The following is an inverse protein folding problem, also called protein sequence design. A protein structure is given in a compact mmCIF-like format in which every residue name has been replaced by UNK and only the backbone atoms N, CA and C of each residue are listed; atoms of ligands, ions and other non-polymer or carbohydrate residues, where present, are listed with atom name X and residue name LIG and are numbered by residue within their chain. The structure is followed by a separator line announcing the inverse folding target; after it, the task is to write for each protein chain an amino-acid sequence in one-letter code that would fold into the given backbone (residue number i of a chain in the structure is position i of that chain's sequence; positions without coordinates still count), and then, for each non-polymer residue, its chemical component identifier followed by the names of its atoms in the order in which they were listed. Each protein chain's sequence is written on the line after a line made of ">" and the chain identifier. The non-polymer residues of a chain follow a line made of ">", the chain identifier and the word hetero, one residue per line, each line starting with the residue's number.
data_IF_388150360312
#
_entry.id   IF_388150360312
#
_cell.length_a   1.000
_cell.length_b   1.000
_cell.length_c   1.000
_cell.angle_alpha   90.00
_cell.angle_beta   90.00
_cell.angle_gamma   90.00
#
_symmetry.space_group_name_H-M   'P 1'
#
loop_
_entity.id
_entity.type
_entity.pdbx_description
1 polymer ?
#
# COMPACT_ATOMS: atom_id res chain seq x y z
N UNK A 1 -5.58 3.76 28.13
CA UNK A 1 -5.02 4.95 26.89
C UNK A 1 -4.64 4.11 26.02
N UNK A 2 -5.26 3.82 24.53
CA UNK A 2 -4.39 3.23 23.43
C UNK A 2 -3.38 3.78 23.15
N UNK A 3 -2.06 2.72 23.23
CA UNK A 3 -0.31 3.49 22.56
C UNK A 3 -0.39 2.84 21.40
N UNK A 4 -0.30 4.01 20.35
CA UNK A 4 -0.02 3.65 19.02
C UNK A 4 0.74 3.53 18.73
N UNK A 5 2.03 3.80 19.00
CA UNK A 5 3.74 3.83 19.24
C UNK A 5 4.37 2.52 18.47
N UNK A 6 4.67 2.71 17.80
CA UNK A 6 5.49 1.29 17.32
C UNK A 6 6.97 1.69 16.95
N UNK A 7 7.96 0.53 17.07
CA UNK A 7 9.48 0.51 16.85
C UNK A 7 9.63 0.04 15.80
N UNK A 8 10.41 0.35 14.89
CA UNK A 8 10.70 -0.15 13.45
C UNK A 8 12.34 -0.23 13.20
N UNK A 9 13.13 -0.99 13.20
CA UNK A 9 14.41 -1.00 13.05
C UNK A 9 15.54 -0.29 14.21
N UNK A 10 14.99 0.03 15.22
CA UNK A 10 15.78 0.90 16.03
C UNK A 10 14.93 2.00 16.33
N UNK A 11 13.94 2.89 15.41
CA UNK A 11 13.10 3.76 15.12
C UNK A 11 12.00 4.21 15.90
N UNK A 12 11.70 4.90 16.48
CA UNK A 12 10.29 5.36 17.14
C UNK A 12 9.64 5.93 16.29
N UNK A 13 8.54 5.57 15.65
CA UNK A 13 7.30 6.30 15.35
C UNK A 13 6.06 6.34 16.51
N UNK A 14 5.10 7.61 16.61
CA UNK A 14 4.22 7.37 17.69
C UNK A 14 3.12 7.49 16.88
N UNK A 15 3.05 6.29 16.06
CA UNK A 15 1.81 5.65 15.51
C UNK A 15 2.28 5.44 14.00
N UNK A 16 1.17 3.66 13.74
CA UNK A 16 2.01 3.27 12.44
C UNK A 16 1.70 3.80 11.17
N UNK A 17 1.29 5.23 11.27
CA UNK A 17 0.57 5.80 9.69
C UNK A 17 1.67 6.86 9.24
N UNK A 18 2.16 6.07 8.09
CA UNK A 18 3.52 6.41 7.33
C UNK A 18 2.64 7.64 6.30
N UNK A 19 3.33 8.45 5.90
CA UNK A 19 2.65 9.34 4.21
C UNK A 19 4.14 8.47 3.21
N UNK A 20 3.86 8.30 2.68
CA UNK A 20 4.48 7.54 1.70
C UNK A 20 5.21 8.69 0.80
N UNK A 21 6.75 8.07 -0.08
CA UNK A 21 6.92 9.14 -0.85
C UNK A 21 6.38 9.42 -2.02
N UNK A 22 5.93 10.56 -2.19
CA UNK A 22 4.65 10.94 -3.59
C UNK A 22 4.29 12.44 -3.50
N UNK A 23 3.33 13.01 -4.12
CA UNK A 23 3.35 14.63 -4.19
C UNK A 23 2.54 14.65 -2.66
N UNK A 24 2.34 14.39 -1.52
CA UNK A 24 2.35 15.05 -0.70
C UNK A 24 3.80 15.37 0.34
N UNK A 25 4.63 14.97 -0.59
CA UNK A 25 5.69 14.77 0.65
C UNK A 25 7.15 15.72 -0.74
N UNK A 26 7.00 16.47 -1.39
CA UNK A 26 7.79 16.99 -2.65
C UNK A 26 8.35 18.21 -1.78
N UNK A 27 8.29 18.60 -0.90
CA UNK A 27 9.01 20.15 -0.36
C UNK A 27 8.75 20.19 1.41
N UNK A 28 9.45 20.75 1.97
CA UNK A 28 9.75 20.76 3.57
C UNK A 28 8.18 21.19 4.05
N UNK A 29 7.60 22.17 3.05
CA UNK A 29 6.22 22.54 3.50
C UNK A 29 5.26 21.94 3.62
N UNK A 30 5.49 21.19 2.37
CA UNK A 30 4.52 19.59 1.76
C UNK A 30 4.66 18.51 3.20
N UNK A 31 5.60 18.18 3.57
CA UNK A 31 5.98 17.40 5.06
C UNK A 31 5.97 18.03 5.92
N UNK A 32 5.88 19.27 6.54
CA UNK A 32 5.23 19.76 7.92
C UNK A 32 3.76 19.45 8.20
N UNK A 33 3.12 19.75 6.80
CA UNK A 33 2.03 19.83 7.23
C UNK A 33 0.92 18.30 6.99
N UNK A 34 1.80 17.40 6.76
CA UNK A 34 1.61 16.22 6.51
C UNK A 34 1.71 15.51 8.52
N UNK A 35 3.02 15.96 8.95
CA UNK A 35 3.27 15.72 10.54
C UNK A 35 2.16 16.33 11.25
N UNK A 36 1.77 17.96 11.38
CA UNK A 36 1.01 18.44 12.04
C UNK A 36 -0.33 17.78 11.66
N UNK A 37 -1.02 17.08 10.61
CA UNK A 37 -1.92 16.08 10.23
C UNK A 37 -1.78 15.06 11.34
N UNK A 38 -1.14 14.54 12.12
CA UNK A 38 -0.19 13.73 12.57
C UNK A 38 0.12 12.50 12.56
N UNK A 39 0.26 12.46 10.77
CA UNK A 39 1.86 11.44 10.24
C UNK A 39 2.93 11.06 11.47
N UNK A 40 2.77 9.35 12.17
CA UNK A 40 4.03 8.91 12.92
C UNK A 40 5.17 8.81 11.93
N UNK A 41 5.10 8.81 10.72
CA UNK A 41 6.54 9.35 9.82
C UNK A 41 6.12 9.41 8.06
N UNK A 42 7.21 10.17 8.09
CA UNK A 42 7.14 10.45 6.47
C UNK A 42 7.87 10.14 5.73
N UNK A 43 7.60 9.49 4.72
CA UNK A 43 9.31 9.38 3.51
C UNK A 43 8.89 10.71 2.56
N UNK A 44 10.23 11.23 2.41
CA UNK A 44 10.57 12.17 1.49
C UNK A 44 10.41 11.74 0.32
N UNK A 45 9.95 12.81 -0.98
CA UNK A 45 10.01 12.56 -2.38
C UNK A 45 11.21 11.88 -2.73
N UNK A 46 11.80 10.85 -3.40
CA UNK A 46 12.71 10.52 -3.58
C UNK A 46 13.78 10.88 -4.33
N UNK A 47 15.22 11.37 -4.20
CA UNK A 47 16.04 12.10 -4.20
C UNK A 47 16.97 11.20 -5.27
N UNK A 48 17.51 11.92 -6.59
CA UNK A 48 18.08 11.01 -7.62
C UNK A 48 19.05 12.09 -8.34
N UNK A 49 19.99 11.70 -8.46
CA UNK A 49 21.14 12.66 -9.71
C UNK A 49 20.78 12.56 -11.34
N UNK A 50 19.72 11.80 -11.55
CA UNK A 50 19.19 11.63 -12.91
C UNK A 50 18.12 12.84 -13.25
N UNK A 51 18.32 13.58 -14.44
CA UNK A 51 17.86 15.25 -14.54
C UNK A 51 16.23 14.81 -15.25
N UNK A 52 16.79 13.76 -16.01
CA UNK A 52 15.15 13.15 -16.90
C UNK A 52 14.57 12.84 -15.56
N UNK A 53 14.34 12.46 -14.43
CA UNK A 53 13.30 11.88 -13.33
C UNK A 53 13.22 12.91 -12.50
N UNK A 54 13.44 14.38 -12.72
CA UNK A 54 13.59 15.72 -11.96
C UNK A 54 12.18 16.36 -13.07
N UNK A 55 12.17 16.10 -13.86
CA UNK A 55 11.01 16.88 -14.65
C UNK A 55 10.27 16.35 -15.23
N UNK A 56 8.89 16.63 -13.95
CA UNK A 56 7.46 16.40 -14.13
C UNK A 56 6.94 16.70 -15.30
N UNK A 57 5.87 15.41 -15.92
CA UNK A 57 5.24 15.70 -16.82
C UNK A 57 4.08 16.47 -16.63
N UNK A 58 2.95 17.29 -17.11
CA UNK A 58 2.15 17.53 -17.18
C UNK A 58 1.03 17.42 -18.31
N UNK A 59 -0.60 17.09 -17.86
CA UNK A 59 -0.98 16.54 -16.87
C UNK A 59 0.03 15.12 -16.28
N UNK A 60 -0.11 14.53 -14.86
CA UNK A 60 0.86 13.74 -14.26
C UNK A 60 -0.25 12.96 -13.51
N UNK A 61 -1.54 13.07 -13.50
CA UNK A 61 -2.51 12.35 -12.72
C UNK A 61 -4.03 11.71 -13.37
N UNK A 62 -4.22 10.84 -14.16
CA UNK A 62 -5.57 10.71 -14.05
C UNK A 62 -6.60 9.87 -13.45
N UNK A 63 -7.51 9.88 -12.96
CA UNK A 63 -8.53 9.65 -11.38
C UNK A 63 -9.67 8.80 -12.44
N UNK A 64 -9.83 7.71 -11.84
CA UNK A 64 -10.48 6.53 -12.77
C UNK A 64 -11.59 5.92 -11.70
N UNK A 65 -13.20 6.14 -12.04
CA UNK A 65 -13.93 5.23 -10.84
C UNK A 65 -14.13 6.89 -10.06
N UNK A 66 -13.87 8.21 -10.46
CA UNK A 66 -13.92 9.23 -9.85
C UNK A 66 -15.00 9.44 -8.45
N UNK A 67 -16.41 9.14 -9.32
CA UNK A 67 -17.46 9.51 -8.78
C UNK A 67 -17.65 8.09 -7.22
N UNK A 68 -16.63 7.13 -7.17
CA UNK A 68 -16.72 6.49 -6.17
C UNK A 68 -15.75 6.66 -5.07
N UNK A 69 -15.40 7.98 -5.32
CA UNK A 69 -14.33 8.77 -4.02
C UNK A 69 -15.41 8.94 -2.82
N UNK A 70 -16.23 9.65 -3.48
CA UNK A 70 -17.04 10.59 -2.27
C UNK A 70 -18.24 9.55 -1.79
N UNK A 71 -17.90 8.24 -2.41
CA UNK A 71 -18.87 7.18 -1.84
C UNK A 71 -18.13 6.36 -0.93
N UNK A 72 -16.44 6.54 -0.98
CA UNK A 72 -15.57 5.79 0.37
C UNK A 72 -15.43 4.68 -0.08
N UNK A 73 -15.79 3.94 -1.77
CA UNK A 73 -16.13 2.37 -1.96
C UNK A 73 -14.72 2.43 -2.88
N UNK A 74 -14.46 2.93 -3.88
CA UNK A 74 -13.27 2.22 -5.08
C UNK A 74 -13.15 3.19 -5.88
N UNK A 75 -11.55 3.53 -5.91
CA UNK A 75 -11.07 4.22 -6.65
C UNK A 75 -9.88 3.94 -7.15
N UNK A 76 -9.02 4.41 -8.90
CA UNK A 76 -8.11 4.15 -8.85
C UNK A 76 -7.12 5.32 -9.96
N UNK A 77 -5.94 5.26 -9.44
CA UNK A 77 -4.98 6.71 -9.43
C UNK A 77 -4.04 6.25 -10.96
N UNK A 78 -4.37 6.80 -11.90
CA UNK A 78 -3.05 6.57 -12.65
C UNK A 78 -2.39 7.64 -12.52
N UNK A 79 -0.60 7.53 -12.47
CA UNK A 79 -0.04 8.70 -12.41
C UNK A 79 1.42 8.43 -13.33
N UNK A 80 2.15 9.41 -14.27
CA UNK A 80 3.60 9.46 -14.35
C UNK A 80 4.28 10.65 -13.72
N UNK A 81 4.43 10.09 -12.32
CA UNK A 81 5.04 11.10 -11.54
C UNK A 81 6.27 10.68 -10.92
N UNK A 82 7.52 11.66 -11.70
CA UNK A 82 8.65 10.67 -11.05
C UNK A 82 9.27 11.39 -10.02
N UNK A 83 10.71 11.36 -9.83
CA UNK A 83 11.52 11.71 -8.75
C UNK A 83 11.17 13.25 -8.16
N UNK A 84 12.07 14.04 -6.99
CA UNK A 84 12.03 15.35 -6.33
C UNK A 84 12.43 15.97 -8.19
N UNK A 85 11.93 17.18 -8.24
CA UNK A 85 12.25 18.16 -9.10
C UNK A 85 13.68 19.13 -8.33
N UNK A 86 14.00 18.71 -7.79
CA UNK A 86 15.58 19.53 -7.17
C UNK A 86 16.89 18.46 -7.04
N UNK A 87 17.96 19.09 -7.27
CA UNK A 87 19.01 18.61 -7.05
C UNK A 87 18.92 17.82 -5.81
N UNK A 88 20.12 16.75 -5.64
CA UNK A 88 19.80 16.43 -4.16
C UNK A 88 20.41 17.13 -2.84
N UNK A 89 21.39 18.17 -3.43
CA UNK A 89 21.60 18.91 -2.47
C UNK A 89 20.76 19.87 -1.93
N UNK A 90 19.74 20.34 -3.17
CA UNK A 90 18.75 20.70 -2.64
C UNK A 90 17.37 20.09 -1.84
N UNK A 91 17.82 19.44 -2.09
CA UNK A 91 16.59 18.46 -1.79
C UNK A 91 16.92 17.85 -0.39
N UNK A 92 18.34 17.59 0.00
CA UNK A 92 19.07 17.53 1.75
C UNK A 92 18.60 18.74 2.38
N UNK A 93 18.51 19.80 1.55
CA UNK A 93 18.06 21.07 2.54
C UNK A 93 16.42 20.69 2.90
N UNK A 94 15.76 20.17 2.09
CA UNK A 94 14.09 20.40 2.56
C UNK A 94 14.20 19.28 3.55
N UNK A 95 15.08 18.38 3.68
CA UNK A 95 14.87 16.93 5.00
C UNK A 95 15.45 17.77 6.05
N UNK A 96 16.31 18.94 6.11
CA UNK A 96 16.88 19.58 6.93
C UNK A 96 15.65 20.68 7.63
N UNK A 97 15.04 20.89 6.53
CA UNK A 97 14.06 22.25 6.97
C UNK A 97 13.05 21.32 7.79
N UNK A 98 12.61 20.15 7.48
CA UNK A 98 11.58 19.22 7.71
C UNK A 98 12.14 18.99 9.20
N UNK A 99 13.27 18.43 9.80
CA UNK A 99 13.92 18.17 10.35
C UNK A 99 13.34 18.44 12.10
N UNK A 100 13.58 19.40 12.63
CA UNK A 100 12.82 19.91 13.84
C UNK A 100 11.58 20.15 13.79
N UNK A 101 10.52 19.63 13.11
CA UNK A 101 8.46 19.95 12.92
C UNK A 101 8.92 18.03 13.59
N UNK A 102 9.77 17.31 13.00
CA UNK A 102 9.43 16.51 13.09
C UNK A 102 9.75 15.77 14.25
N UNK A 103 10.65 15.99 14.58
CA UNK A 103 11.12 15.47 15.96
C UNK A 103 10.52 16.07 17.28
N UNK A 104 10.10 17.31 17.14
CA UNK A 104 9.19 18.11 17.71
C UNK A 104 8.06 17.12 17.91
N UNK A 105 7.39 16.76 16.73
CA UNK A 105 5.82 16.00 17.14
C UNK A 105 6.40 14.40 17.04
N UNK A 106 7.45 13.38 16.90
CA UNK A 106 8.13 12.07 17.50
C UNK A 106 7.96 11.78 16.11
N UNK A 107 7.85 12.55 14.94
CA UNK A 107 7.37 11.92 13.71
C UNK A 107 8.95 11.29 13.05
N UNK A 108 8.85 9.77 12.33
CA UNK A 108 10.06 9.36 11.66
C UNK A 108 10.17 10.26 10.39
N UNK A 109 11.06 10.60 9.88
CA UNK A 109 11.98 11.53 8.79
C UNK A 109 12.77 10.54 8.09
N UNK A 110 12.12 9.75 6.93
CA UNK A 110 12.44 8.60 6.06
C UNK A 110 13.25 9.52 4.74
N UNK A 111 14.56 9.63 4.39
CA UNK A 111 14.58 9.98 2.80
C UNK A 111 14.48 8.57 2.08
N UNK A 112 14.26 9.20 0.70
CA UNK A 112 13.71 8.20 -0.31
C UNK A 112 14.74 8.87 -1.21
N UNK A 113 15.84 7.63 -1.86
CA UNK A 113 16.83 7.64 -3.14
C UNK A 113 16.62 6.67 -3.63
N UNK A 114 17.08 6.95 -5.09
CA UNK A 114 17.14 6.43 -6.59
C UNK A 114 18.66 6.67 -6.72
N UNK A 115 19.61 5.60 -7.26
CA UNK A 115 21.01 5.63 -7.88
C UNK A 115 21.01 5.29 -9.24
N UNK A 116 21.89 5.95 -10.24
CA UNK A 116 21.33 5.36 -11.39
C UNK A 116 23.06 3.96 -11.92
N UNK A 117 24.07 4.35 -10.55
CA UNK A 117 25.11 3.57 -10.29
C UNK A 117 25.17 3.14 -8.68
N UNK A 118 26.02 2.48 -8.64
CA UNK A 118 26.65 2.30 -6.91
C UNK A 118 27.11 3.66 -6.13
N UNK A 119 27.82 4.30 -6.96
CA UNK A 119 28.79 5.56 -6.54
C UNK A 119 27.79 6.47 -6.02
N UNK A 120 26.12 6.36 -6.74
CA UNK A 120 25.15 7.72 -6.57
C UNK A 120 24.56 6.96 -5.71
N UNK A 121 23.99 6.14 -5.44
CA UNK A 121 23.66 5.19 -4.57
C UNK A 121 24.19 5.60 -3.02
N UNK A 122 25.74 5.44 -2.83
CA UNK A 122 26.32 5.47 -1.84
C UNK A 122 26.52 7.11 -1.32
N UNK A 123 26.57 8.00 -2.54
CA UNK A 123 26.79 9.71 -2.27
C UNK A 123 25.41 10.15 -1.91
N UNK A 124 23.79 9.64 -2.43
CA UNK A 124 23.06 10.01 -1.89
C UNK A 124 22.74 9.49 -0.31
N UNK A 125 23.09 7.98 0.24
CA UNK A 125 22.59 7.81 1.39
C UNK A 125 23.50 8.86 2.31
N UNK A 126 24.70 9.01 2.13
CA UNK A 126 25.77 9.80 2.87
C UNK A 126 24.82 11.39 2.94
N UNK A 127 24.35 12.24 1.82
CA UNK A 127 24.17 12.92 1.90
C UNK A 127 22.49 13.00 2.63
N UNK A 128 22.00 12.18 2.49
CA UNK A 128 20.75 12.00 3.31
C UNK A 128 20.55 11.99 4.63
N UNK A 129 21.92 10.83 5.06
CA UNK A 129 22.24 10.70 6.80
C UNK A 129 22.61 12.25 6.77
N UNK A 130 23.53 12.67 6.70
CA UNK A 130 23.99 14.22 6.96
C UNK A 130 22.55 15.62 6.92
N UNK A 131 21.61 15.42 6.05
CA UNK A 131 20.78 16.12 5.99
C UNK A 131 19.38 15.51 7.62
N UNK A 132 20.02 15.01 8.28
CA UNK A 132 19.05 14.40 9.87
C UNK A 132 17.73 13.90 8.91
N UNK A 133 18.06 12.53 8.51
CA UNK A 133 17.10 11.38 7.97
C UNK A 133 17.06 10.50 9.41
N UNK A 134 15.96 10.24 9.99
CA UNK A 134 16.51 8.42 10.57
C UNK A 134 16.40 7.63 9.64
N UNK A 135 15.91 7.53 8.80
CA UNK A 135 15.63 6.26 8.11
C UNK A 135 16.32 6.34 6.83
N UNK A 136 16.94 5.60 5.83
CA UNK A 136 16.92 5.60 4.11
C UNK A 136 15.93 4.65 3.45
N UNK A 137 15.19 4.98 2.27
CA UNK A 137 14.23 4.22 1.60
C UNK A 137 14.66 3.61 -0.08
N UNK A 138 15.02 2.56 -0.19
CA UNK A 138 15.42 2.76 -1.41
C UNK A 138 14.13 2.34 -2.42
N UNK A 139 13.98 3.50 -3.55
CA UNK A 139 13.25 3.17 -4.43
C UNK A 139 13.61 2.63 -5.80
N UNK A 140 13.75 1.32 -5.42
CA UNK A 140 13.62 -0.04 -6.12
C UNK A 140 12.11 0.08 -7.16
N UNK A 141 11.78 0.24 -7.06
CA UNK A 141 10.12 0.28 -7.32
C UNK A 141 9.48 1.03 -8.24
N UNK A 142 9.88 2.34 -9.23
CA UNK A 142 9.65 3.27 -10.25
C UNK A 142 9.51 2.81 -11.18
N UNK A 143 8.27 2.36 -11.95
CA UNK A 143 7.98 2.27 -12.62
C UNK A 143 8.28 2.65 -14.27
N UNK A 144 8.35 3.52 -14.28
CA UNK A 144 9.20 4.39 -15.24
C UNK A 144 10.34 3.67 -15.83
N UNK A 145 10.91 3.46 -15.14
CA UNK A 145 12.32 2.43 -15.58
C UNK A 145 12.34 1.08 -16.05
N UNK A 146 12.63 0.95 -17.50
CA UNK A 146 12.60 -0.62 -17.88
C UNK A 146 13.39 -1.70 -17.38
N UNK A 147 12.98 -3.14 -17.10
CA UNK A 147 14.32 -4.11 -17.26
C UNK A 147 15.40 -3.37 -18.21
N UNK A 148 16.49 -3.78 -18.27
CA UNK A 148 17.44 -4.09 -19.53
C UNK A 148 17.93 -2.95 -19.64
N UNK A 149 17.15 -1.46 -19.05
CA UNK A 149 18.50 -0.59 -19.02
C UNK A 149 19.70 -0.25 -18.58
N UNK A 150 20.55 0.02 -18.74
CA UNK A 150 21.81 0.35 -18.18
C UNK A 150 21.98 0.98 -16.72
N UNK A 151 20.96 1.12 -15.98
CA UNK A 151 20.75 2.00 -15.01
C UNK A 151 20.51 1.13 -13.89
N UNK A 152 20.96 1.21 -12.76
CA UNK A 152 20.99 0.44 -11.35
C UNK A 152 19.38 1.52 -10.87
N UNK A 153 18.67 1.71 -11.10
CA UNK A 153 17.54 2.25 -10.56
C UNK A 153 16.04 1.65 -11.05
N UNK A 154 14.77 2.12 -9.94
CA UNK A 154 13.50 1.68 -10.19
C UNK A 154 13.63 0.01 -9.88
N UNK A 155 12.53 -0.04 -11.07
CA UNK A 155 11.80 -1.20 -11.46
C UNK A 155 13.17 -2.11 -12.19
N UNK A 156 13.80 -1.71 -12.99
CA UNK A 156 15.13 -2.28 -13.84
C UNK A 156 15.96 -2.94 -12.55
N UNK A 157 16.61 -2.06 -11.29
CA UNK A 157 17.01 -2.84 -10.45
C UNK A 157 16.02 -3.84 -9.43
N UNK A 158 14.76 -3.17 -9.46
CA UNK A 158 14.50 -4.24 -8.45
C UNK A 158 13.39 -5.04 -8.83
N UNK A 159 13.43 -5.52 -10.05
CA UNK A 159 12.98 -7.14 -10.70
C UNK A 159 14.06 -8.10 -10.40
N UNK A 160 15.21 -7.72 -10.05
CA UNK A 160 16.35 -9.03 -10.21
C UNK A 160 17.02 -8.87 -8.45
N UNK A 161 16.96 -10.26 -7.94
CA UNK A 161 17.06 -10.13 -6.78
C UNK A 161 18.89 -10.27 -6.84
N UNK A 162 19.89 -10.11 -7.39
CA UNK A 162 21.24 -10.31 -7.54
C UNK A 162 21.82 -8.38 -7.24
N UNK A 163 20.88 -7.62 -8.20
CA UNK A 163 21.01 -5.93 -8.22
C UNK A 163 20.02 -5.66 -7.00
N UNK A 164 19.76 -6.08 -6.18
CA UNK A 164 18.58 -5.58 -5.11
C UNK A 164 19.63 -6.02 -4.13
N UNK A 165 19.95 -6.77 -4.05
CA UNK A 165 21.22 -7.13 -2.84
C UNK A 165 22.08 -6.42 -2.90
N UNK A 166 22.79 -5.94 -4.21
CA UNK A 166 23.93 -5.62 -3.76
C UNK A 166 23.91 -4.26 -3.94
N UNK A 167 22.68 -3.57 -4.41
CA UNK A 167 22.06 -2.05 -4.17
C UNK A 167 22.19 -1.42 -2.47
N UNK A 168 21.26 -2.71 -2.39
CA UNK A 168 20.93 -2.55 -0.37
C UNK A 168 22.45 -2.67 0.40
N UNK A 169 23.52 -3.76 0.21
CA UNK A 169 24.96 -3.92 0.61
C UNK A 169 25.76 -2.60 0.43
N UNK A 170 25.53 -1.89 -0.68
CA UNK A 170 26.11 -0.65 -0.91
C UNK A 170 25.84 0.29 0.18
N UNK A 171 24.26 0.43 0.16
CA UNK A 171 23.83 1.92 0.96
C UNK A 171 24.00 1.65 2.09
N UNK A 172 24.43 0.32 2.70
CA UNK A 172 24.80 -0.53 3.87
C UNK A 172 25.26 0.09 4.44
N UNK A 173 27.09 -0.04 3.76
CA UNK A 173 28.49 0.29 3.84
C UNK A 173 28.28 1.64 4.49
N UNK A 174 27.51 2.57 3.60
CA UNK A 174 27.98 3.92 3.40
C UNK A 174 26.96 4.68 3.79
N UNK A 175 25.88 4.70 4.87
CA UNK A 175 25.49 4.99 6.26
C UNK A 175 25.55 3.84 7.69
N UNK A 176 25.07 4.95 8.26
CA UNK A 176 25.02 4.31 9.54
C UNK A 176 23.70 3.95 9.73
N UNK A 177 22.67 4.74 9.25
CA UNK A 177 20.98 4.64 9.64
C UNK A 177 20.70 3.16 9.53
N UNK A 178 19.01 3.24 9.63
CA UNK A 178 18.30 1.73 9.05
C UNK A 178 18.20 2.04 7.38
N UNK A 179 18.53 0.79 6.73
CA UNK A 179 17.88 0.88 5.22
C UNK A 179 16.70 -0.12 5.14
N UNK A 180 16.01 0.85 4.24
CA UNK A 180 13.81 -0.14 4.47
C UNK A 180 14.66 -0.42 2.33
N UNK A 181 14.05 -1.44 2.08
CA UNK A 181 14.09 -2.33 0.86
C UNK A 181 12.49 -2.10 0.03
N UNK A 182 12.23 -1.00 -0.46
CA UNK A 182 10.94 -0.70 -1.53
C UNK A 182 10.55 -1.97 -2.43
N UNK A 183 9.53 -2.96 -2.30
CA UNK A 183 9.26 -3.94 -3.01
C UNK A 183 8.56 -3.68 -4.63
N UNK A 184 9.06 -4.03 -5.48
CA UNK A 184 8.14 -3.68 -6.42
C UNK A 184 7.06 -4.99 -6.78
N UNK A 185 5.77 -4.85 -7.06
CA UNK A 185 4.82 -6.07 -7.18
C UNK A 185 5.18 -6.46 -8.67
N UNK A 186 5.81 -6.11 -10.03
CA UNK A 186 6.09 -6.71 -10.79
C UNK A 186 7.24 -7.36 -11.25
N UNK A 187 7.30 -8.36 -11.73
CA UNK A 187 9.06 -8.91 -11.83
C UNK A 187 8.64 -10.29 -10.93
N UNK A 188 10.15 -10.31 -10.26
CA UNK A 188 10.15 -11.60 -9.36
C UNK A 188 9.59 -11.50 -8.16
N UNK A 189 8.62 -12.74 -7.30
CA UNK A 189 7.94 -12.46 -5.99
C UNK A 189 8.76 -11.51 -5.01
N UNK A 190 8.05 -10.70 -4.45
CA UNK A 190 8.35 -9.94 -3.44
C UNK A 190 9.32 -10.43 -2.37
N UNK A 191 8.47 -12.03 -2.04
CA UNK A 191 9.03 -12.51 -1.27
C UNK A 191 11.04 -13.06 -1.72
N UNK A 192 10.97 -13.04 -2.35
CA UNK A 192 12.52 -13.65 -3.56
C UNK A 192 12.90 -12.37 -2.98
N UNK A 193 12.60 -11.06 -3.55
CA UNK A 193 13.26 -9.75 -3.62
C UNK A 193 13.40 -9.63 -2.44
N UNK A 194 12.96 -9.60 -1.11
CA UNK A 194 12.86 -9.02 0.18
C UNK A 194 14.10 -9.82 1.03
N UNK A 195 14.31 -11.14 0.54
CA UNK A 195 15.10 -12.38 0.98
C UNK A 195 16.68 -11.35 0.34
N UNK A 196 16.28 -11.39 -0.61
CA UNK A 196 17.83 -10.39 -1.45
C UNK A 196 18.16 -9.56 -0.74
N UNK A 197 17.19 -8.56 -0.11
CA UNK A 197 17.22 -7.47 0.11
C UNK A 197 18.19 -7.18 1.49
N UNK A 198 17.08 -8.23 2.85
CA UNK A 198 17.35 -8.61 3.96
C UNK A 198 19.35 -9.35 3.64
N UNK A 199 19.44 -10.45 2.77
CA UNK A 199 20.61 -10.52 2.94
C UNK A 199 21.89 -9.94 2.44
N UNK A 200 21.26 -8.32 1.82
CA UNK A 200 22.15 -7.81 1.42
C UNK A 200 21.87 -6.48 2.44
N UNK A 201 21.78 -6.72 3.77
CA UNK A 201 21.69 -5.81 5.18
C UNK A 201 20.53 -5.10 5.15
N UNK A 202 19.56 -5.28 4.17
CA UNK A 202 18.00 -4.11 4.90
C UNK A 202 17.66 -4.44 6.30
N UNK A 203 17.14 -3.15 6.95
CA UNK A 203 16.55 -3.55 7.99
C UNK A 203 15.36 -3.45 7.80
N UNK A 204 14.42 -2.99 7.14
CA UNK A 204 13.05 -3.18 6.75
C UNK A 204 12.79 -3.59 5.81
N UNK A 205 11.48 -3.33 4.99
CA UNK A 205 10.97 -3.69 3.46
C UNK A 205 9.21 -3.57 3.36
N UNK A 206 9.26 -2.26 2.33
CA UNK A 206 8.22 -2.11 2.25
C UNK A 206 7.51 -3.11 1.27
N UNK A 207 6.15 -3.55 1.25
CA UNK A 207 5.38 -4.18 0.70
C UNK A 207 3.81 -4.27 0.57
N UNK A 208 3.95 -3.46 -0.73
CA UNK A 208 4.27 -3.31 -2.15
C UNK A 208 4.76 -1.89 -2.53
N UNK A 209 5.20 -1.36 -3.82
CA UNK A 209 5.34 -0.35 -4.77
C UNK A 209 3.66 -1.00 -5.90
N UNK A 210 2.87 0.48 -5.95
CA UNK A 210 2.19 -0.07 -7.05
C UNK A 210 2.37 -0.53 -8.67
N UNK A 211 1.71 -1.17 -9.13
CA UNK A 211 1.81 -1.56 -10.57
C UNK A 211 1.79 -0.97 -11.60
N UNK A 212 2.94 -1.02 -12.47
CA UNK A 212 2.75 -0.66 -14.13
C UNK A 212 1.24 -0.48 -14.69
N UNK A 213 0.99 0.59 -15.41
CA UNK A 213 -0.57 0.49 -15.79
C UNK A 213 -0.71 1.74 -16.93
N UNK A 214 -1.62 1.10 -17.87
CA UNK A 214 -2.18 1.88 -19.03
C UNK A 214 -3.48 1.97 -18.91
N UNK A 215 -3.55 3.80 -19.09
CA UNK A 215 -5.32 4.17 -19.51
C UNK A 215 -5.09 4.56 -21.02
N UNK A 216 -6.33 3.94 -21.37
CA UNK A 216 -6.68 4.82 -22.26
C UNK A 216 -7.88 5.10 -23.09
N UNK A 217 -7.89 6.68 -23.20
CA UNK A 217 -9.15 7.32 -24.14
C UNK A 217 -10.09 6.86 -25.19
N UNK A 218 -11.15 5.84 -24.91
CA UNK A 218 -11.54 5.23 -26.29
C UNK A 218 -12.16 6.54 -26.83
N UNK A 219 -12.61 7.78 -26.88
CA UNK A 219 -12.79 8.38 -27.71
C UNK A 219 -11.46 8.61 -28.69
N UNK A 220 -10.60 9.37 -28.14
CA UNK A 220 -9.49 9.74 -28.65
C UNK A 220 -8.28 9.04 -28.99
N UNK A 221 -8.77 7.56 -28.92
CA UNK A 221 -8.04 6.19 -29.61
C UNK A 221 -6.33 6.42 -29.04
N UNK A 222 -5.72 7.18 -27.14
CA UNK A 222 -4.52 7.42 -27.19
C UNK A 222 -4.74 7.60 -25.24
N UNK A 223 -3.38 6.86 -25.16
CA UNK A 223 -3.16 6.91 -23.46
C UNK A 223 -3.70 8.48 -22.55
N UNK A 224 -4.62 8.52 -21.94
CA UNK A 224 -4.73 9.78 -21.61
C UNK A 224 -3.22 10.21 -20.92
N UNK A 225 -1.83 9.71 -20.49
CA UNK A 225 -0.94 10.25 -19.61
C UNK A 225 0.07 10.35 -21.04
N UNK A 226 0.45 11.39 -21.71
CA UNK A 226 1.84 11.76 -22.37
C UNK A 226 2.29 10.05 -23.14
N UNK A 227 0.90 9.14 -23.61
CA UNK A 227 1.30 7.81 -24.32
C UNK A 227 2.18 7.32 -23.48
N UNK A 228 2.19 7.23 -22.24
CA UNK A 228 3.30 6.27 -21.05
C UNK A 228 2.53 5.73 -20.49
N UNK A 229 2.99 4.50 -20.22
CA UNK A 229 3.12 3.29 -19.30
C UNK A 229 3.31 4.10 -17.49
N UNK A 230 2.15 4.50 -17.08
CA UNK A 230 2.39 5.10 -15.69
C UNK A 230 2.19 4.19 -14.71
N UNK A 231 2.55 4.65 -13.03
CA UNK A 231 1.90 4.10 -12.14
C UNK A 231 1.46 4.01 -11.65
N UNK A 232 -0.24 2.74 -11.61
CA UNK A 232 -1.25 2.72 -11.54
C UNK A 232 -1.56 1.67 -9.85
N UNK A 233 -2.34 2.55 -9.53
CA UNK A 233 -3.18 2.03 -7.79
C UNK A 233 -3.96 2.93 -7.30
N UNK A 234 -5.08 2.43 -6.37
CA UNK A 234 -5.89 2.93 -5.67
C UNK A 234 -6.27 1.52 -4.82
N UNK A 235 -7.50 1.76 -4.17
CA UNK A 235 -8.11 0.68 -2.92
C UNK A 235 -8.34 -0.55 -3.51
N UNK A 236 -8.23 -0.66 -4.60
CA UNK A 236 -8.66 -2.08 -5.26
C UNK A 236 -7.05 -3.41 -4.90
N UNK A 237 -6.04 -2.13 -4.59
CA UNK A 237 -4.96 -3.05 -4.20
C UNK A 237 -4.72 -3.45 -2.65
N UNK A 238 -5.67 -3.00 -1.87
CA UNK A 238 -5.92 -3.54 -0.38
C UNK A 238 -5.54 -5.26 -0.29
N UNK A 239 -6.26 -6.30 -0.91
CA UNK A 239 -6.19 -7.79 -0.85
C UNK A 239 -5.22 -8.06 -1.35
N UNK A 240 -4.29 -7.30 -2.70
CA UNK A 240 -2.98 -7.92 -3.30
C UNK A 240 -1.75 -7.66 -2.21
N UNK A 241 -2.07 -6.27 -1.35
CA UNK A 241 -0.58 -6.15 -0.57
C UNK A 241 -1.44 -6.56 0.61
N UNK A 242 -1.92 -6.89 1.23
CA UNK A 242 -2.48 -7.83 2.29
C UNK A 242 -2.20 -9.59 2.09
N UNK A 243 -2.20 -9.82 0.73
CA UNK A 243 -1.51 -11.13 0.38
C UNK A 243 0.05 -10.92 0.79
N UNK A 244 0.17 -9.96 0.03
CA UNK A 244 1.97 -10.16 0.28
C UNK A 244 2.58 -9.65 1.76
N UNK A 245 2.14 -9.07 2.39
CA UNK A 245 2.63 -8.59 3.80
C UNK A 245 2.23 -10.20 4.02
N UNK A 246 1.29 -11.38 4.45
CA UNK A 246 0.87 -12.27 4.89
C UNK A 246 2.56 -13.07 4.46
N UNK A 247 3.01 -13.26 2.78
CA UNK A 247 3.73 -14.01 2.69
C UNK A 247 4.85 -13.77 3.09
N UNK A 248 4.80 -12.46 3.00
CA UNK A 248 6.48 -12.11 3.29
C UNK A 248 6.76 -12.73 5.27
N UNK A 249 5.44 -12.62 5.69
CA UNK A 249 5.20 -12.69 7.33
C UNK A 249 5.19 -14.37 7.55
N UNK A 250 4.82 -15.09 6.62
CA UNK A 250 5.00 -17.08 6.38
C UNK A 250 6.39 -17.11 6.31
N UNK A 251 7.11 -16.17 5.51
CA UNK A 251 8.42 -16.72 4.79
C UNK A 251 9.60 -16.69 5.78
N UNK A 252 9.29 -15.63 6.87
CA UNK A 252 10.00 -14.96 8.17
C UNK A 252 11.11 -14.91 7.75
N UNK A 253 10.97 -13.32 7.07
CA UNK A 253 12.31 -12.53 6.66
C UNK A 253 13.04 -12.53 7.57
N UNK A 254 12.79 -11.81 8.96
CA UNK A 254 13.58 -11.47 9.74
C UNK A 254 13.43 -10.10 10.09
N UNK A 255 12.43 -9.22 8.60
CA UNK A 255 12.88 -7.76 9.13
C UNK A 255 11.27 -6.76 9.37
N UNK A 256 11.20 -5.77 10.41
CA UNK A 256 10.04 -5.45 10.07
C UNK A 256 9.40 -4.97 8.86
N UNK A 257 7.89 -5.06 8.50
CA UNK A 257 7.20 -4.98 7.00
C UNK A 257 6.59 -3.54 7.31
N UNK A 258 6.68 -2.33 6.40
CA UNK A 258 5.86 -1.30 6.29
C UNK A 258 4.88 -1.73 5.06
N UNK A 259 3.41 -1.71 5.03
CA UNK A 259 2.37 -2.48 4.37
C UNK A 259 1.86 -1.06 3.53
N UNK A 260 1.91 -1.20 2.27
CA UNK A 260 1.72 -0.08 1.59
C UNK A 260 1.15 -0.21 0.12
N UNK A 261 0.43 0.50 -0.64
CA UNK A 261 -0.16 0.05 -1.81
C UNK A 261 -1.59 -0.77 -1.16
N UNK A 262 -2.84 0.35 -1.37
CA UNK A 262 -3.91 0.21 -1.24
C UNK A 262 -4.79 0.57 0.21
N UNK A 263 -3.64 1.01 1.31
CA UNK A 263 -4.91 1.59 2.42
C UNK A 263 -5.14 3.01 2.00
N UNK A 264 -6.71 3.11 2.37
CA UNK A 264 -7.66 4.28 1.65
C UNK A 264 -8.36 4.39 2.67
N UNK A 265 -8.33 3.93 3.99
CA UNK A 265 -9.36 4.49 4.94
C UNK A 265 -8.50 3.38 6.27
N UNK A 266 -9.41 3.70 7.66
CA UNK A 266 -9.00 3.01 8.92
C UNK A 266 -9.18 1.80 8.41
N UNK A 267 -10.00 1.15 7.88
CA UNK A 267 -10.13 -0.39 7.82
C UNK A 267 -9.16 -0.91 7.55
N UNK A 268 -8.52 -0.62 6.16
CA UNK A 268 -7.37 -0.92 5.41
C UNK A 268 -5.77 -0.65 5.79
N UNK A 269 -5.83 0.41 6.88
CA UNK A 269 -4.51 0.54 7.46
C UNK A 269 -5.10 -1.06 8.58
N UNK A 270 -6.19 -0.92 9.49
CA UNK A 270 -6.22 -2.49 10.18
C UNK A 270 -6.31 -3.49 9.81
N UNK A 271 -6.50 -3.83 8.71
CA UNK A 271 -6.35 -4.95 7.78
C UNK A 271 -4.73 -5.57 7.38
N UNK A 272 -3.68 -4.49 7.00
CA UNK A 272 -2.46 -4.20 7.37
C UNK A 272 -2.10 -4.89 8.07
N UNK A 273 -2.16 -4.26 9.48
CA UNK A 273 -1.67 -4.66 11.20
C UNK A 273 -2.35 -5.90 10.83
N UNK A 274 -3.31 -6.50 10.92
CA UNK A 274 -4.14 -7.94 11.31
C UNK A 274 -2.93 -8.92 10.46
N UNK A 275 -2.43 -8.71 9.22
CA UNK A 275 -2.02 -9.28 8.68
C UNK A 275 0.06 -9.60 8.69
N UNK A 276 -0.20 -8.56 9.78
CA UNK A 276 1.55 -8.75 10.15
C UNK A 276 2.54 -7.07 9.95
N UNK A 277 1.77 -6.17 9.05
CA UNK A 277 2.43 -4.96 9.35
C UNK A 277 2.96 -4.50 10.07
N UNK A 278 4.02 -3.45 10.01
CA UNK A 278 4.19 -3.01 11.60
C UNK A 278 4.13 -1.48 11.31
N UNK A 279 3.67 -0.92 10.36
CA UNK A 279 3.23 0.51 9.98
C UNK A 279 2.51 0.03 8.75
N UNK A 280 1.72 1.64 8.48
CA UNK A 280 1.16 1.29 7.29
C UNK A 280 1.52 2.81 6.12
N UNK A 281 2.03 2.76 5.49
CA UNK A 281 2.52 3.47 4.31
C UNK A 281 0.94 3.89 3.17
N UNK A 282 0.29 4.86 3.32
CA UNK A 282 -0.71 5.68 2.49
C UNK A 282 0.36 6.98 1.65
N UNK A 283 -0.16 7.24 0.29
CA UNK A 283 0.12 7.96 -0.75
C UNK A 283 -1.10 8.34 -1.27
N UNK A 284 -1.53 7.67 -2.00
CA UNK A 284 -2.32 8.02 -3.14
C UNK A 284 -3.98 8.06 -2.66
N UNK A 285 -4.33 7.85 -1.45
CA UNK A 285 -5.44 8.26 -0.68
C UNK A 285 -5.20 9.56 -0.08
N UNK A 286 -4.22 10.03 0.58
CA UNK A 286 -4.17 11.26 0.49
C UNK A 286 -3.45 12.59 -0.27
N UNK A 287 -3.37 11.58 -1.55
CA UNK A 287 -3.34 12.88 -2.91
C UNK A 287 -4.93 12.89 -2.97
N UNK A 288 -5.49 12.20 -3.33
CA UNK A 288 -6.84 12.04 -3.34
C UNK A 288 -8.43 12.76 -2.50
N UNK A 289 -7.80 12.22 -1.39
CA UNK A 289 -8.70 12.72 -0.31
C UNK A 289 -8.28 13.62 0.84
N UNK A 290 -7.04 14.10 0.49
CA UNK A 290 -6.25 15.29 1.50
C UNK A 290 -5.86 14.79 2.54
N UNK A 291 -5.19 15.75 3.93
CA UNK A 291 -4.55 15.44 4.70
C UNK A 291 -5.68 15.23 5.92
N UNK A 292 -6.58 15.65 5.87
CA UNK A 292 -7.45 14.60 7.23
C UNK A 292 -7.84 13.44 7.01
N UNK A 293 -7.45 13.04 6.19
CA UNK A 293 -7.35 11.28 6.10
C UNK A 293 -6.50 10.63 7.04
N UNK A 294 -5.65 11.10 7.48
CA UNK A 294 -4.46 11.09 8.63
C UNK A 294 -4.89 10.70 9.89
N UNK A 295 -5.56 12.22 10.46
CA UNK A 295 -6.23 11.83 11.82
C UNK A 295 -7.61 11.02 11.80
N UNK A 296 -8.29 11.22 10.63
CA UNK A 296 -9.51 10.19 10.56
C UNK A 296 -9.20 8.47 10.31
N UNK A 297 -7.72 8.45 10.02
CA UNK A 297 -7.76 6.74 9.93
C UNK A 297 -7.08 6.54 11.40
N UNK A 298 -6.36 7.35 12.34
CA UNK A 298 -5.93 7.72 13.68
C UNK A 298 -7.19 7.04 14.60
N UNK A 299 -7.89 8.28 14.78
CA UNK A 299 -9.09 8.25 15.60
C UNK A 299 -9.56 6.80 14.83
N UNK A 300 -9.93 6.32 13.97
CA UNK A 300 -10.57 5.20 13.97
C UNK A 300 -9.96 4.37 14.14
N UNK A 301 -8.77 3.87 13.98
CA UNK A 301 -7.92 3.04 14.75
C UNK A 301 -7.54 2.44 16.34
N UNK A 302 -7.85 4.25 16.85
CA UNK A 302 -7.88 4.00 18.52
C UNK A 302 -9.42 3.63 18.53
N UNK A 303 -10.06 3.66 18.00
CA UNK A 303 -11.88 2.97 18.47
C UNK A 303 -11.94 1.73 18.48
N UNK A 304 -11.06 1.07 17.09
CA UNK A 304 -11.33 0.14 16.49
C UNK A 304 -10.43 -0.95 17.67
N UNK A 305 -9.26 -0.54 17.95
CA UNK A 305 -8.75 -1.04 19.11
C UNK A 305 -9.19 -1.21 20.35
N UNK A 306 -10.23 -0.16 21.12
CA UNK A 306 -10.75 0.26 22.45
C UNK A 306 -11.93 -0.90 22.01
N UNK A 307 -12.18 -0.65 21.02
CA UNK A 307 -13.65 -1.55 20.90
C UNK A 307 -13.61 -3.44 21.11
N UNK A 308 -12.38 -3.60 20.80
CA UNK A 308 -11.29 -4.85 20.55
C UNK A 308 -10.60 -5.26 22.11
N UNK A 309 -10.95 -4.53 22.97
CA UNK A 309 -9.85 -4.42 24.11
C UNK A 309 -7.96 -4.32 23.89
N UNK A 310 -8.00 -4.07 22.89
CA UNK A 310 -6.28 -3.85 22.38
C UNK A 310 -5.89 -2.73 22.65
N UNK A 311 -4.98 -2.67 23.82
CA UNK A 311 -3.80 -1.13 24.23
C UNK A 311 -2.28 -0.68 23.17
N UNK A 312 -2.22 -1.80 22.84
CA UNK A 312 -0.75 -1.66 22.19
C UNK A 312 -1.38 -2.49 20.95
N UNK A 313 -0.65 -1.94 19.67
CA UNK A 313 -0.29 -2.45 18.47
C UNK A 313 0.14 -3.86 18.24
N UNK A 314 1.26 -3.90 19.00
CA UNK A 314 1.84 -5.08 18.77
C UNK A 314 0.90 -6.19 19.37
N UNK A 315 -0.16 -6.11 20.34
CA UNK A 315 -1.05 -7.41 20.61
C UNK A 315 -1.99 -7.84 19.81
N UNK A 316 -2.55 -7.30 18.75
CA UNK A 316 -3.04 -7.61 17.78
C UNK A 316 -2.42 -7.85 16.06
N UNK A 317 -1.78 -6.80 15.93
CA UNK A 317 -0.43 -7.32 14.59
C UNK A 317 -0.41 -8.74 14.53
N UNK A 318 -0.75 -9.17 13.35
CA UNK A 318 -0.20 -10.97 12.48
C UNK A 318 -1.99 -11.49 13.02
N UNK A 319 -2.48 -11.10 13.40
CA UNK A 319 -4.03 -11.77 14.49
C UNK A 319 -4.51 -12.22 13.32
N UNK A 320 -4.73 -11.76 12.47
CA UNK A 320 -5.43 -13.17 11.00
C UNK A 320 -4.42 -13.87 10.33
N UNK A 321 -3.11 -13.88 10.86
CA UNK A 321 -2.31 -15.22 10.29
C UNK A 321 -2.35 -16.73 10.24
N UNK A 322 -2.74 -16.56 11.58
CA UNK A 322 -3.31 -18.09 12.32
C UNK A 322 -4.60 -18.27 11.67
N UNK A 323 -5.14 -17.56 11.00
CA UNK A 323 -6.55 -18.43 10.01
C UNK A 323 -6.85 -17.94 8.64
N UNK A 324 -5.20 -18.38 8.09
CA UNK A 324 -5.03 -18.32 6.86
C UNK A 324 -4.95 -19.78 6.65
N UNK A 325 -5.33 -20.41 6.08
CA UNK A 325 -5.65 -22.24 5.80
C UNK A 325 -4.72 -22.41 4.52
N UNK A 326 -3.95 -23.44 4.16
CA UNK A 326 -3.66 -24.11 3.03
C UNK A 326 -4.49 -24.25 2.27
N UNK A 327 -4.54 -25.01 0.86
CA UNK A 327 -5.28 -25.05 -0.09
C UNK A 327 -5.85 -26.25 -0.01
N UNK A 328 -5.09 -27.27 0.58
CA UNK A 328 -5.33 -28.10 0.44
C UNK A 328 -6.58 -28.70 2.17
N UNK A 329 -6.26 -27.69 3.24
CA UNK A 329 -6.96 -27.53 4.55
C UNK A 329 -8.29 -26.64 4.20
N UNK A 330 -8.45 -26.30 3.21
CA UNK A 330 -9.93 -25.48 2.59
C UNK A 330 -10.98 -26.29 3.06
N UNK A 331 -12.36 -26.40 3.81
CA UNK A 331 -13.41 -26.61 4.08
C UNK A 331 -14.57 -27.11 2.94
N UNK A 332 -14.68 -28.17 2.59
CA UNK A 332 -14.74 -28.19 1.22
C UNK A 332 -16.12 -29.47 1.82
N UNK A 333 -16.55 -29.74 3.08
CA UNK A 333 -17.71 -30.44 3.35
C UNK A 333 -19.08 -29.90 3.59
N UNK A 334 -18.59 -28.17 3.99
CA UNK A 334 -19.87 -27.99 4.57
C UNK A 334 -20.70 -27.26 3.44
N UNK A 335 -21.85 -28.19 3.84
CA UNK A 335 -23.34 -27.65 2.83
C UNK A 335 -23.43 -26.58 3.23
N UNK A 336 -23.48 -25.48 2.09
CA UNK A 336 -23.50 -24.09 2.63
C UNK A 336 -25.10 -23.88 1.70
N UNK A 337 -26.21 -23.04 2.13
CA UNK A 337 -27.54 -22.61 0.64
C UNK A 337 -27.80 -21.30 1.38
N UNK A 338 -27.99 -20.56 0.27
CA UNK A 338 -28.45 -19.10 0.36
C UNK A 338 -30.76 -19.18 1.04
N UNK A 339 -30.03 -18.59 1.81
CA UNK A 339 -31.28 -17.96 2.69
C UNK A 339 -32.08 -16.02 2.30
N UNK A 340 -33.33 -16.30 2.03
CA UNK A 340 -33.55 -15.14 1.98
C UNK A 340 -34.54 -14.30 2.96
N UNK A 341 -34.04 -13.23 3.84
CA UNK A 341 -34.94 -12.38 4.56
C UNK A 341 -36.27 -11.53 3.37
N UNK A 342 -36.86 -12.02 3.44
CA UNK A 342 -38.43 -11.50 2.49
C UNK A 342 -38.32 -10.14 3.16
N UNK A 343 -38.15 -9.81 3.94
CA UNK A 343 -39.01 -8.46 4.56
C UNK A 343 -37.75 -7.62 4.56
N UNK A 344 -36.57 -8.01 4.14
CA UNK A 344 -35.32 -6.96 3.96
C UNK A 344 -35.35 -7.31 1.93
N UNK A 345 -35.77 -7.82 1.54
CA UNK A 345 -35.32 -8.09 0.53
C UNK A 345 -36.57 -6.97 -0.33
N UNK A 346 -35.64 -6.30 -1.00
CA UNK A 346 -36.12 -5.18 -2.64
C UNK A 346 -36.65 -5.70 -3.55
N UNK A 347 -36.79 -6.45 -4.31
CA UNK A 347 -37.37 -6.98 -5.57
C UNK A 347 -36.32 -6.62 -6.34
N UNK A 348 -34.89 -5.86 -6.35
CA UNK A 348 -33.99 -5.85 -6.98
C UNK A 348 -33.31 -6.50 -8.36
N UNK A 349 -33.87 -8.11 -8.20
CA UNK A 349 -33.67 -9.19 -9.49
C UNK A 349 -32.23 -9.35 -9.66
N UNK A 350 -31.36 -8.74 -8.57
CA UNK A 350 -29.67 -8.79 -8.85
C UNK A 350 -29.14 -10.47 -8.88
N UNK A 351 -29.38 -11.03 -7.55
CA UNK A 351 -29.50 -12.54 -6.93
C UNK A 351 -29.87 -13.27 -8.60
N UNK A 352 -31.09 -12.99 -8.79
CA UNK A 352 -31.57 -13.93 -10.13
C UNK A 352 -31.04 -13.71 -11.29
N UNK A 353 -30.73 -13.32 -11.45
CA UNK A 353 -30.02 -12.69 -12.88
C UNK A 353 -28.61 -12.74 -12.78
N UNK A 354 -28.16 -12.97 -11.42
CA UNK A 354 -26.56 -12.85 -10.99
C UNK A 354 -26.32 -15.22 -10.97
N UNK A 355 -27.36 -15.85 -11.03
CA UNK A 355 -27.51 -17.59 -10.41
C UNK A 355 -27.34 -18.07 -11.85
N UNK A 356 -26.17 -18.46 -11.54
CA UNK A 356 -26.13 -19.32 -13.26
C UNK A 356 -25.99 -20.73 -12.65
N UNK A 357 -26.74 -21.24 -11.46
CA UNK A 357 -26.92 -21.97 -11.26
C UNK A 357 -28.62 -22.33 -11.14
N UNK A 358 -29.53 -20.87 -11.81
CA UNK A 358 -30.97 -20.78 -12.01
C UNK A 358 -31.35 -21.57 -10.39
N UNK A 359 -30.85 -21.66 -9.14
CA UNK A 359 -31.20 -21.39 -7.91
C UNK A 359 -32.24 -20.23 -7.26
N UNK A 360 -31.58 -19.08 -7.74
CA UNK A 360 -32.66 -17.66 -7.49
C UNK A 360 -33.32 -17.40 -8.40
N UNK A 361 -34.38 -17.44 -8.18
CA UNK A 361 -35.43 -16.76 -9.02
C UNK A 361 -36.48 -15.63 -8.48
N UNK A 362 -37.60 -14.54 -9.03
CA UNK A 362 -38.36 -13.98 -8.49
C UNK A 362 -39.76 -14.43 -8.54
N UNK A 363 -39.81 -14.12 -7.09
CA UNK A 363 -41.71 -14.29 -7.09
C UNK A 363 -42.51 -13.27 -6.22
N UNK A 364 -43.38 -13.16 -6.76
CA UNK A 364 -43.63 -11.74 -6.47
C UNK A 364 -43.39 -10.33 -5.55
N UNK A 365 -42.15 -10.20 -6.78
CA UNK A 365 -41.43 -9.11 -6.76
C UNK A 365 -40.13 -9.43 -5.68
N UNK A 366 -40.20 -10.35 -4.83
CA UNK A 366 -39.16 -10.91 -3.94
C UNK A 366 -38.50 -12.39 -4.33
N UNK A 367 -36.89 -12.10 -4.11
CA UNK A 367 -36.08 -13.29 -4.70
C UNK A 367 -36.61 -14.66 -3.67
N UNK A 368 -36.60 -15.94 -4.57
CA UNK A 368 -36.94 -17.01 -4.14
C UNK A 368 -35.49 -18.02 -4.30
N UNK A 369 -35.08 -19.06 -3.62
CA UNK A 369 -33.89 -19.62 -3.67
C UNK A 369 -34.56 -20.78 -3.65
N UNK A 370 -34.11 -21.79 -4.84
CA UNK A 370 -34.39 -23.14 -4.81
C UNK A 370 -32.80 -23.97 -4.08
N UNK A 371 -33.38 -24.15 -2.88
CA UNK A 371 -32.04 -25.22 -2.33
C UNK A 371 -31.77 -26.32 -3.09
N UNK A 372 -32.08 -27.07 -3.47
CA UNK A 372 -31.75 -28.33 -4.69
C UNK A 372 -31.28 -27.84 -5.60
N UNK A 373 -31.06 -26.93 -6.24
CA UNK A 373 -30.13 -26.15 -7.26
C UNK A 373 -29.32 -25.57 -6.28
N UNK A 374 -29.29 -25.12 -5.04
CA UNK A 374 -27.95 -24.14 -4.43
C UNK A 374 -27.15 -24.69 -4.20
N UNK A 375 -25.69 -24.40 -4.80
CA UNK A 375 -24.78 -24.79 -4.18
C UNK A 375 -23.98 -23.92 -3.19
N UNK A 376 -24.31 -22.99 -2.68
CA UNK A 376 -24.02 -22.30 -1.80
C UNK A 376 -22.60 -21.50 -2.10
N UNK A 377 -22.97 -21.05 -3.17
CA UNK A 377 -21.66 -20.16 -3.81
C UNK A 377 -20.92 -18.99 -3.23
N UNK A 378 -22.00 -18.46 -2.79
CA UNK A 378 -22.51 -17.07 -1.92
C UNK A 378 -22.31 -15.64 -2.65
N UNK A 379 -22.53 -15.74 -4.07
CA UNK A 379 -22.46 -14.60 -5.19
C UNK A 379 -23.63 -13.70 -4.84
N UNK A 380 -24.77 -14.58 -4.67
CA UNK A 380 -25.84 -13.27 -4.04
C UNK A 380 -26.00 -12.91 -2.71
N UNK A 381 -25.59 -12.98 -2.19
CA UNK A 381 -25.57 -12.60 -0.69
C UNK A 381 -24.40 -11.22 -1.13
N UNK A 382 -23.34 -11.26 -1.75
CA UNK A 382 -22.29 -10.24 -2.17
C UNK A 382 -22.48 -9.40 -2.90
N UNK A 383 -23.62 -9.68 -3.56
CA UNK A 383 -24.28 -8.43 -4.52
C UNK A 383 -25.37 -7.71 -3.96
N UNK A 384 -26.32 -8.59 -3.41
CA UNK A 384 -27.27 -7.94 -2.14
C UNK A 384 -27.63 -6.49 -1.77
N UNK A 385 -27.58 -5.58 -2.24
CA UNK A 385 -27.37 -4.31 -1.90
C UNK A 385 -28.22 -3.67 -0.93
N UNK A 386 -28.88 -4.55 0.21
CA UNK A 386 -29.45 -4.67 1.63
C UNK A 386 -29.41 -5.66 2.40
N UNK A 387 -28.37 -6.65 2.56
CA UNK A 387 -28.10 -7.32 3.02
C UNK A 387 -29.24 -8.32 3.88
N UNK A 388 -30.30 -8.71 2.28
CA UNK A 388 -31.27 -9.61 2.30
C UNK A 388 -30.91 -10.70 2.27
N UNK A 389 -29.44 -11.57 2.22
CA UNK A 389 -29.55 -12.93 1.48
C UNK A 389 -28.30 -13.27 2.71
N UNK A 390 -28.31 -14.84 3.17
CA UNK A 390 -27.09 -14.96 4.06
C UNK A 390 -26.97 -16.28 3.56
N UNK A 391 -25.88 -17.34 3.47
CA UNK A 391 -25.37 -18.13 3.45
C UNK A 391 -25.71 -19.00 4.80
N UNK A 392 -26.49 -19.99 4.42
CA UNK A 392 -26.60 -20.97 6.00
C UNK A 392 -26.36 -22.06 6.05
N UNK A 393 -25.75 -23.11 6.73
CA UNK A 393 -25.15 -24.28 6.93
C UNK A 393 -26.87 -25.00 6.97
N UNK A 394 -26.76 -25.99 5.82
CA UNK A 394 -28.15 -26.85 6.02
C UNK A 394 -27.53 -28.26 6.78
N UNK A 395 -28.41 -28.54 7.31
CA UNK A 395 -28.22 -29.81 8.41
C UNK A 395 -27.86 -30.94 7.55
#
# INVERSE_FOLDING_TARGET
>A
MVDLSVEIAGVRFKNPIVVASGTPTTSASAMIKCIEAGAGGIVGKTATYDPMHQIQPRPRFSLIHADDIFRERFFSLSSIELMADLTPEQWAKEIENTRNTAEKHGCALIASIAGRDYEEWEKLAKLMENSGADMIELNLSCPHIEPGESVLMGRSAGTSPELSEKIVRTVKKSTTLPVIGKLTPDGASPVVLAKAMVQGGADAVVATARFQGLVIDIDSMRPELWGGYGAYGGSWMTPISCKWIARLMESKIGVPIFGSAGAANTEDAIRFLLVGADAVQMCTAVIVKGLSLIPQTLTGLEKWMSKHGFDEIVSFRGAALRNIVPFEKLDRTSELRSSVDTLKCIGCGRCAASCFYEAATMVDKKAKINVDSCVGCGLCDAICPVDAITLKKTR
#
